data_IF_552344777094
#
_entry.id   IF_552344777094
#
_cell.length_a   1.000
_cell.length_b   1.000
_cell.length_c   1.000
_cell.angle_alpha   90.00
_cell.angle_beta   90.00
_cell.angle_gamma   90.00
#
_symmetry.space_group_name_H-M   'P 1'
#
loop_
_entity.id
_entity.type
_entity.pdbx_description
1 polymer ?
#
# COMPACT_ATOMS: atom_id res chain seq x y z
N UNK A 1 66.87 27.69 -19.41
CA UNK A 1 66.78 26.76 -19.97
C UNK A 1 65.00 26.34 -19.93
N UNK A 2 64.40 26.51 -20.97
CA UNK A 2 63.24 26.06 -21.18
C UNK A 2 63.45 24.41 -22.26
N UNK A 3 62.64 24.03 -21.92
CA UNK A 3 61.80 22.78 -22.56
C UNK A 3 60.92 22.59 -22.60
N UNK A 4 59.73 22.84 -23.52
CA UNK A 4 58.21 23.24 -23.88
C UNK A 4 58.21 21.63 -24.27
N UNK A 5 57.13 21.11 -23.84
CA UNK A 5 56.80 19.83 -24.57
C UNK A 5 55.11 19.94 -24.31
N UNK A 6 54.39 20.26 -25.54
CA UNK A 6 53.41 20.25 -25.99
C UNK A 6 52.76 18.94 -25.98
N UNK A 7 51.55 18.44 -25.05
CA UNK A 7 50.81 17.30 -25.38
C UNK A 7 49.31 17.92 -25.58
N UNK A 8 48.75 17.27 -26.92
CA UNK A 8 47.21 17.58 -27.36
C UNK A 8 46.64 17.64 -26.11
N UNK A 9 45.11 18.05 -25.97
CA UNK A 9 44.08 17.95 -25.13
C UNK A 9 43.34 17.07 -26.58
N UNK A 10 43.15 16.01 -26.05
CA UNK A 10 41.91 15.18 -26.82
C UNK A 10 40.99 15.21 -25.54
N UNK A 11 39.87 15.83 -25.94
CA UNK A 11 38.43 16.40 -25.68
C UNK A 11 37.30 14.73 -25.77
N UNK A 12 37.66 13.86 -24.92
CA UNK A 12 36.78 12.48 -25.13
C UNK A 12 35.65 12.50 -24.48
N UNK A 13 34.72 12.82 -24.87
CA UNK A 13 33.35 12.53 -24.31
C UNK A 13 33.30 11.16 -23.89
N UNK A 14 33.03 11.18 -22.58
CA UNK A 14 32.63 9.98 -22.00
C UNK A 14 31.57 10.42 -21.58
N UNK A 15 30.67 10.08 -22.73
CA UNK A 15 29.26 9.85 -22.18
C UNK A 15 28.95 7.96 -21.73
N UNK A 16 28.93 8.16 -20.55
CA UNK A 16 28.67 6.55 -19.95
C UNK A 16 27.18 6.49 -20.84
N UNK A 17 27.25 5.36 -21.18
CA UNK A 17 25.55 5.01 -21.87
C UNK A 17 24.62 4.47 -21.49
N UNK A 18 23.82 5.09 -20.03
CA UNK A 18 23.05 5.18 -19.28
C UNK A 18 21.78 4.00 -20.03
N UNK A 19 22.37 2.66 -19.58
CA UNK A 19 21.62 1.57 -20.20
C UNK A 19 19.85 1.76 -19.59
N UNK A 20 19.48 2.53 -20.09
CA UNK A 20 18.14 2.64 -20.14
C UNK A 20 17.03 0.92 -19.82
N UNK A 21 16.88 0.53 -18.63
CA UNK A 21 15.53 -0.23 -18.63
C UNK A 21 14.64 -0.06 -19.57
N UNK A 22 14.61 -1.42 -20.00
CA UNK A 22 13.35 -1.49 -21.16
C UNK A 22 12.13 -1.10 -20.45
N UNK A 23 11.38 -0.07 -21.23
CA UNK A 23 9.63 0.61 -20.88
C UNK A 23 8.99 -1.13 -20.69
N UNK A 24 8.26 -1.54 -19.53
CA UNK A 24 7.36 -1.85 -19.93
C UNK A 24 6.39 -2.35 -21.30
N UNK A 25 6.24 -1.22 -22.27
CA UNK A 25 5.73 -1.31 -23.74
C UNK A 25 6.65 -2.46 -24.02
N UNK A 26 7.85 -1.67 -23.97
CA UNK A 26 8.71 -2.63 -24.81
C UNK A 26 9.13 -3.87 -24.72
N UNK A 27 8.87 -4.78 -22.98
CA UNK A 27 8.97 -5.41 -22.79
C UNK A 27 7.95 -6.86 -22.49
N UNK A 28 6.26 -5.87 -23.27
CA UNK A 28 5.23 -6.34 -23.53
C UNK A 28 5.05 -6.90 -25.00
N UNK A 29 5.88 -5.81 -25.93
CA UNK A 29 5.86 -6.08 -27.31
C UNK A 29 7.03 -7.27 -27.63
N UNK A 30 8.26 -7.37 -26.67
CA UNK A 30 8.92 -8.56 -27.22
C UNK A 30 8.22 -10.00 -26.38
N UNK A 31 7.04 -9.79 -25.38
CA UNK A 31 6.21 -11.03 -24.92
C UNK A 31 5.10 -11.70 -26.44
N UNK A 32 4.67 -10.16 -26.80
CA UNK A 32 3.79 -10.63 -28.18
C UNK A 32 4.58 -11.05 -29.17
N UNK A 33 5.56 -10.51 -29.56
CA UNK A 33 6.87 -11.18 -30.44
C UNK A 33 7.08 -13.15 -30.43
N UNK A 34 7.22 -13.26 -29.02
CA UNK A 34 7.88 -14.63 -28.45
C UNK A 34 6.33 -15.75 -28.65
N UNK A 35 5.35 -14.88 -27.96
CA UNK A 35 4.01 -15.40 -28.21
C UNK A 35 3.58 -16.26 -29.71
N UNK A 36 3.94 -14.92 -30.74
CA UNK A 36 3.92 -15.37 -31.87
C UNK A 36 4.51 -16.50 -32.44
N UNK A 37 5.59 -16.59 -32.25
CA UNK A 37 6.79 -17.59 -32.25
C UNK A 37 6.42 -18.52 -32.25
N UNK A 38 5.96 -19.26 -30.41
CA UNK A 38 5.59 -20.12 -29.93
C UNK A 38 4.13 -20.66 -30.58
N UNK A 39 3.29 -19.86 -30.52
CA UNK A 39 2.29 -20.20 -31.74
C UNK A 39 2.45 -21.04 -32.74
N UNK A 40 3.09 -20.19 -34.06
CA UNK A 40 3.64 -20.60 -35.07
C UNK A 40 3.96 -22.29 -34.79
N UNK A 41 4.66 -22.57 -33.83
CA UNK A 41 5.61 -23.50 -33.86
C UNK A 41 4.92 -24.27 -33.78
N UNK A 42 3.50 -24.19 -32.37
CA UNK A 42 2.70 -25.33 -31.85
C UNK A 42 1.92 -25.51 -33.02
N UNK A 43 1.80 -25.25 -34.09
CA UNK A 43 0.44 -25.06 -35.44
C UNK A 43 1.00 -26.37 -36.00
N UNK A 44 2.01 -26.46 -36.38
CA UNK A 44 3.27 -27.38 -37.29
C UNK A 44 2.91 -28.91 -36.81
N UNK A 45 2.49 -29.61 -35.70
CA UNK A 45 2.60 -30.66 -35.00
C UNK A 45 1.69 -31.37 -34.53
N UNK A 46 0.51 -31.20 -33.69
CA UNK A 46 -0.29 -31.45 -32.94
C UNK A 46 -1.70 -31.53 -33.22
N UNK A 47 -2.64 -32.69 -32.60
CA UNK A 47 -3.89 -32.70 -32.66
C UNK A 47 -5.22 -31.53 -32.53
N UNK A 48 -6.20 -31.16 -32.29
CA UNK A 48 -6.73 -29.95 -32.50
C UNK A 48 -7.18 -29.77 -30.93
N UNK A 49 -7.61 -30.51 -30.22
CA UNK A 49 -8.24 -30.94 -28.74
C UNK A 49 -6.82 -30.09 -27.98
N UNK A 50 -5.61 -30.93 -28.44
CA UNK A 50 -4.54 -30.93 -27.49
C UNK A 50 -4.07 -29.36 -27.47
N UNK A 51 -4.17 -28.97 -28.35
CA UNK A 51 -3.81 -27.49 -29.27
C UNK A 51 -4.59 -26.26 -28.13
N UNK A 52 -5.70 -26.55 -27.91
CA UNK A 52 -6.63 -25.47 -27.22
C UNK A 52 -6.26 -25.59 -25.54
N UNK A 53 -5.93 -26.48 -25.07
CA UNK A 53 -5.39 -26.35 -23.88
C UNK A 53 -4.22 -26.06 -23.34
N UNK A 54 -2.95 -26.36 -24.59
CA UNK A 54 -1.85 -25.71 -24.25
C UNK A 54 -1.83 -24.32 -24.70
N UNK A 55 -2.44 -23.87 -25.31
CA UNK A 55 -2.74 -22.63 -25.59
C UNK A 55 -3.20 -21.59 -24.37
N UNK A 56 -4.30 -22.23 -23.42
CA UNK A 56 -4.80 -21.74 -22.34
C UNK A 56 -3.66 -21.51 -21.62
N UNK A 57 -3.22 -22.36 -20.88
CA UNK A 57 -2.07 -22.83 -20.30
C UNK A 57 -0.37 -21.74 -20.83
N UNK A 58 -0.38 -21.69 -21.81
CA UNK A 58 0.13 -20.19 -22.13
C UNK A 58 -0.25 -19.14 -21.74
N UNK A 59 -0.92 -18.47 -22.74
CA UNK A 59 -1.82 -17.56 -22.24
C UNK A 59 -1.99 -17.10 -20.78
N UNK A 60 -2.51 -17.89 -20.03
CA UNK A 60 -2.26 -17.58 -17.99
C UNK A 60 -0.90 -17.63 -17.86
N UNK A 61 0.19 -18.60 -18.49
CA UNK A 61 1.61 -18.19 -17.90
C UNK A 61 1.79 -16.75 -18.55
N UNK A 62 1.78 -16.67 -19.49
CA UNK A 62 2.04 -14.76 -19.88
C UNK A 62 1.47 -13.94 -19.54
N UNK A 63 0.23 -14.07 -19.32
CA UNK A 63 -0.81 -13.41 -18.19
C UNK A 63 -0.43 -12.92 -16.83
N UNK A 64 0.13 -14.05 -16.33
CA UNK A 64 0.28 -14.08 -14.75
C UNK A 64 1.37 -12.94 -14.25
N UNK A 65 2.59 -12.65 -15.30
CA UNK A 65 3.67 -11.60 -14.63
C UNK A 65 3.01 -10.01 -14.74
N UNK A 66 1.72 -9.91 -15.45
CA UNK A 66 0.94 -8.76 -15.24
C UNK A 66 0.10 -8.36 -14.83
N UNK A 67 -0.27 -9.53 -13.82
CA UNK A 67 -1.39 -9.56 -12.54
C UNK A 67 -0.27 -8.63 -11.50
N UNK A 68 0.71 -7.78 -11.90
CA UNK A 68 1.74 -7.42 -10.64
C UNK A 68 0.83 -5.74 -10.90
N UNK A 69 0.28 -5.23 -10.02
CA UNK A 69 -0.25 -4.05 -9.81
C UNK A 69 0.92 -3.45 -9.04
N UNK A 70 1.66 -2.15 -10.44
CA UNK A 70 2.02 -1.56 -10.40
C UNK A 70 1.20 -0.10 -9.51
N UNK A 71 1.63 1.00 -9.07
CA UNK A 71 1.15 1.98 -8.08
C UNK A 71 0.33 2.65 -9.47
N UNK A 72 -1.06 2.19 -9.46
CA UNK A 72 -1.48 2.83 -11.07
C UNK A 72 -2.25 4.51 -9.78
N UNK A 73 -2.12 5.48 -11.00
CA UNK A 73 -3.00 5.99 -10.64
C UNK A 73 -4.04 6.10 -10.04
N UNK A 74 -5.14 6.64 -9.24
CA UNK A 74 -6.67 6.30 -8.55
C UNK A 74 -7.42 6.73 -9.59
N UNK A 75 -8.39 5.38 -10.03
CA UNK A 75 -9.53 5.33 -11.06
C UNK A 75 -10.21 6.98 -10.33
N UNK A 76 -10.54 7.28 -9.35
CA UNK A 76 -11.17 8.52 -9.12
C UNK A 76 -10.40 9.86 -8.50
N UNK A 77 -10.49 10.78 -8.66
CA UNK A 77 -10.25 11.99 -8.54
C UNK A 77 -10.52 12.91 -7.00
N UNK A 78 -11.50 11.97 -6.89
CA UNK A 78 -12.67 12.46 -5.60
C UNK A 78 -12.94 11.34 -4.66
N UNK A 79 -13.66 11.54 -3.26
CA UNK A 79 -14.66 10.84 -3.37
C UNK A 79 -15.91 11.08 -3.53
N UNK A 80 -16.41 12.24 -4.24
CA UNK A 80 -17.62 12.52 -4.81
C UNK A 80 -17.87 12.07 -6.62
N UNK A 81 -16.50 12.05 -6.48
CA UNK A 81 -16.38 11.03 -7.97
C UNK A 81 -17.13 9.26 -8.00
N UNK A 82 -16.32 8.98 -6.72
CA UNK A 82 -16.14 7.59 -6.45
C UNK A 82 -17.41 7.47 -6.39
N UNK A 83 -18.19 7.98 -5.23
CA UNK A 83 -19.09 7.80 -4.71
C UNK A 83 -20.32 7.76 -6.03
N UNK A 84 -20.55 8.50 -7.29
CA UNK A 84 -21.10 8.93 -8.69
C UNK A 84 -21.03 7.67 -9.52
N UNK A 85 -19.75 6.95 -9.06
CA UNK A 85 -19.68 6.12 -10.20
C UNK A 85 -19.69 4.22 -9.27
N UNK A 86 -19.74 4.17 -8.84
CA UNK A 86 -19.96 3.18 -7.51
C UNK A 86 -20.84 2.71 -6.71
N UNK A 87 -21.29 1.56 -6.87
CA UNK A 87 -23.03 1.25 -6.16
C UNK A 87 -22.83 1.57 -5.00
N UNK A 88 -23.92 1.95 -4.48
CA UNK A 88 -23.73 2.37 -2.86
C UNK A 88 -23.50 0.74 -1.82
N UNK A 89 -23.60 -0.43 -2.29
CA UNK A 89 -23.04 -1.18 -2.34
C UNK A 89 -22.03 -1.96 -1.82
N UNK A 90 -21.15 -1.21 -2.99
CA UNK A 90 -19.75 -1.70 -3.03
C UNK A 90 -17.92 -0.69 -2.11
N UNK A 91 -18.74 -0.22 -1.61
CA UNK A 91 -17.94 0.19 0.07
C UNK A 91 -19.00 0.57 1.08
N UNK A 92 -18.31 0.99 2.28
CA UNK A 92 -18.81 0.89 3.34
C UNK A 92 -17.94 2.31 4.11
N UNK A 93 -19.29 3.03 5.27
CA UNK A 93 -18.32 4.09 5.68
C UNK A 93 -18.59 3.40 7.47
N UNK A 94 -17.51 3.88 7.92
CA UNK A 94 -17.90 3.34 9.95
C UNK A 94 -16.91 3.97 10.54
N UNK A 95 -17.82 4.98 11.51
CA UNK A 95 -17.47 5.63 12.04
C UNK A 95 -17.77 4.94 13.51
N UNK A 96 -16.62 5.22 14.66
CA UNK A 96 -16.84 5.67 16.24
C UNK A 96 -16.04 6.78 16.61
N UNK A 97 -16.75 7.44 17.65
CA UNK A 97 -16.26 8.52 18.72
C UNK A 97 -16.12 7.89 19.83
N UNK A 98 -15.30 8.79 20.74
CA UNK A 98 -14.94 8.52 21.89
C UNK A 98 -13.90 9.55 22.29
N UNK A 99 -13.27 10.11 23.44
CA UNK A 99 -12.23 11.44 23.34
C UNK A 99 -11.70 11.86 22.13
N UNK A 100 -11.51 12.69 21.59
CA UNK A 100 -10.65 13.52 20.64
C UNK A 100 -8.83 13.95 21.00
N UNK A 101 -8.43 12.71 21.80
CA UNK A 101 -7.09 12.77 21.56
C UNK A 101 -6.31 11.69 20.62
N UNK A 102 -7.46 11.06 20.47
CA UNK A 102 -6.35 10.09 18.84
C UNK A 102 -7.44 9.40 18.16
N UNK A 103 -7.45 9.61 16.96
CA UNK A 103 -8.02 9.03 15.88
C UNK A 103 -7.42 7.85 15.07
N UNK A 104 -8.01 6.38 15.44
CA UNK A 104 -7.79 5.37 14.34
C UNK A 104 -8.50 5.24 12.73
N UNK A 105 -7.68 6.53 12.15
CA UNK A 105 -7.83 6.79 10.45
C UNK A 105 -7.59 5.33 9.43
N UNK A 106 -8.31 5.10 9.42
CA UNK A 106 -8.13 3.80 7.70
C UNK A 106 -9.13 4.40 6.16
N UNK A 107 -8.64 4.65 5.95
CA UNK A 107 -9.27 5.25 4.55
C UNK A 107 -8.93 3.70 3.20
N UNK A 108 -8.58 3.09 3.55
CA UNK A 108 -8.12 1.76 2.63
C UNK A 108 -8.37 0.53 3.37
N UNK A 109 -9.75 0.07 3.94
CA UNK A 109 -10.42 -0.50 4.30
C UNK A 109 -10.79 -2.21 3.65
N UNK A 110 -11.40 -3.05 4.19
CA UNK A 110 -12.01 -4.23 3.46
C UNK A 110 -11.00 -4.84 2.32
N UNK A 111 -11.48 -4.53 1.09
CA UNK A 111 -10.81 -5.10 -0.15
C UNK A 111 -9.51 -4.29 -0.50
N UNK A 112 -9.41 -3.17 -0.24
CA UNK A 112 -8.32 -2.14 -0.78
C UNK A 112 -7.61 -2.73 -0.53
N UNK A 113 -7.14 -2.26 1.13
CA UNK A 113 -5.55 -3.10 1.47
C UNK A 113 -5.82 -3.99 2.52
N UNK A 114 -6.30 -5.10 2.80
CA UNK A 114 -6.89 -5.96 3.74
C UNK A 114 -6.39 -5.81 4.77
N UNK A 115 -6.91 -6.33 5.61
CA UNK A 115 -6.62 -6.42 7.35
C UNK A 115 -6.36 -5.06 7.87
N UNK A 116 -6.17 -4.06 7.21
CA UNK A 116 -6.56 -3.14 8.18
C UNK A 116 -7.69 -2.69 8.60
N UNK A 117 -8.97 -3.47 8.24
CA UNK A 117 -9.99 -3.16 8.42
C UNK A 117 -10.09 -3.90 10.10
N UNK A 118 -9.55 -5.09 9.92
CA UNK A 118 -10.05 -5.72 11.46
C UNK A 118 -9.01 -5.05 11.96
N UNK A 119 -7.53 -4.51 11.85
CA UNK A 119 -6.69 -4.07 12.64
C UNK A 119 -7.23 -2.50 13.57
N UNK A 120 -7.88 -1.76 12.67
CA UNK A 120 -8.78 -0.44 13.09
C UNK A 120 -9.89 -1.11 14.09
N UNK A 121 -10.65 -1.87 13.62
CA UNK A 121 -11.79 -2.16 15.13
C UNK A 121 -11.26 -2.84 16.40
N UNK A 122 -10.16 -3.50 16.13
CA UNK A 122 -9.37 -4.28 17.41
C UNK A 122 -9.10 -3.08 18.06
N UNK A 123 -8.14 -2.58 17.20
CA UNK A 123 -7.15 -1.01 18.13
C UNK A 123 -8.46 0.11 18.76
N UNK A 124 -9.24 0.22 18.12
CA UNK A 124 -9.89 1.34 18.08
C UNK A 124 -11.27 0.88 19.21
N UNK A 125 -11.15 -0.20 20.00
CA UNK A 125 -12.21 -0.58 21.44
C UNK A 125 -12.85 0.89 21.95
N UNK A 126 -11.75 1.40 22.12
CA UNK A 126 -12.00 2.27 23.50
C UNK A 126 -11.29 3.72 22.45
N UNK A 127 -11.39 3.78 21.28
CA UNK A 127 -11.09 4.91 20.78
C UNK A 127 -11.96 5.35 19.67
N UNK A 128 -11.84 6.63 19.09
CA UNK A 128 -12.42 7.08 18.06
C UNK A 128 -12.15 6.21 16.29
N UNK A 129 -12.82 6.35 15.48
CA UNK A 129 -12.47 5.21 14.48
C UNK A 129 -12.93 5.85 13.10
N UNK A 130 -12.39 6.42 12.54
CA UNK A 130 -12.89 6.38 10.78
C UNK A 130 -12.39 5.48 10.01
N UNK A 131 -13.30 4.60 9.18
CA UNK A 131 -12.67 3.59 8.38
C UNK A 131 -13.91 3.14 7.32
N UNK A 132 -13.25 3.81 6.17
CA UNK A 132 -13.31 3.71 4.75
C UNK A 132 -13.28 1.90 3.98
N UNK A 133 -14.52 1.58 3.94
CA UNK A 133 -14.28 -0.56 3.31
C UNK A 133 -14.54 -0.26 1.92
N UNK A 134 -14.04 -0.66 1.14
CA UNK A 134 -14.07 -1.58 -0.15
C UNK A 134 -14.75 -3.02 0.08
N UNK A 135 -15.77 -3.32 -0.17
CA UNK A 135 -16.55 -4.73 -0.10
C UNK A 135 -17.08 -5.39 -1.28
N UNK A 136 -16.60 -5.27 -2.59
CA UNK A 136 -16.39 -5.78 -4.12
C UNK A 136 -15.89 -7.28 -3.54
N UNK A 137 -16.26 -8.27 -4.81
CA UNK A 137 -15.79 -9.16 -4.55
C UNK A 137 -14.28 -9.57 -5.00
N UNK A 138 -14.51 -8.49 -6.22
CA UNK A 138 -13.09 -8.30 -6.64
C UNK A 138 -13.04 -6.85 -7.44
N UNK A 139 -11.78 -6.60 -7.58
CA UNK A 139 -11.48 -5.17 -8.06
C UNK A 139 -11.85 -3.89 -7.43
N UNK A 140 -11.16 -4.19 -5.70
CA UNK A 140 -11.32 -2.95 -5.03
C UNK A 140 -10.42 -2.03 -4.76
N UNK A 141 -9.16 -2.55 -5.92
CA UNK A 141 -8.35 -1.49 -5.70
C UNK A 141 -8.45 -0.01 -6.89
N UNK A 142 -9.86 -0.64 -7.51
CA UNK A 142 -10.55 0.89 -7.88
C UNK A 142 -11.16 1.86 -7.09
N UNK A 143 -11.35 1.35 -5.40
CA UNK A 143 -11.93 2.44 -4.80
C UNK A 143 -10.92 3.14 -3.78
N UNK A 144 -9.60 2.85 -4.12
CA UNK A 144 -8.42 3.17 -3.66
C UNK A 144 -8.28 4.99 -4.07
N UNK A 145 -8.13 5.76 -3.11
CA UNK A 145 -7.95 7.10 -3.24
C UNK A 145 -6.91 8.07 -2.40
N UNK A 146 -6.06 8.09 -3.02
CA UNK A 146 -4.74 8.36 -2.46
C UNK A 146 -4.92 9.27 -0.94
N UNK A 147 -3.97 9.01 0.05
CA UNK A 147 -4.28 10.30 1.10
C UNK A 147 -4.56 11.43 1.01
N UNK A 148 -3.40 12.09 -0.02
CA UNK A 148 -3.32 13.45 -0.67
C UNK A 148 -4.82 14.12 -0.87
N UNK A 149 -5.66 12.96 -1.81
CA UNK A 149 -6.65 13.13 -2.65
C UNK A 149 -8.65 12.59 -1.80
N UNK A 150 -8.22 11.90 -0.78
CA UNK A 150 -8.94 11.92 0.17
C UNK A 150 -10.15 12.30 1.19
N UNK A 151 -11.01 12.66 0.61
CA UNK A 151 -11.98 14.01 0.75
C UNK A 151 -13.44 13.59 1.15
N UNK A 152 -13.44 12.78 1.88
CA UNK A 152 -14.66 12.31 2.05
C UNK A 152 -15.08 13.18 3.90
N UNK A 153 -16.54 13.68 3.35
CA UNK A 153 -16.96 14.39 4.37
C UNK A 153 -16.90 14.43 6.09
N UNK A 154 -17.40 13.05 6.17
CA UNK A 154 -17.19 12.22 7.55
C UNK A 154 -15.69 12.37 7.97
N UNK A 155 -14.56 11.57 7.41
CA UNK A 155 -13.34 11.77 7.50
C UNK A 155 -12.82 13.24 7.73
N UNK A 156 -12.92 14.03 6.61
CA UNK A 156 -12.19 15.54 7.13
C UNK A 156 -13.01 15.68 8.43
N UNK A 157 -14.19 15.71 9.16
CA UNK A 157 -14.40 16.28 9.93
C UNK A 157 -13.97 15.16 11.44
N UNK A 158 -14.07 14.17 11.29
CA UNK A 158 -13.36 13.45 12.28
C UNK A 158 -12.25 14.01 12.48
N UNK A 159 -11.22 13.88 11.48
CA UNK A 159 -9.82 14.40 11.73
C UNK A 159 -9.79 15.59 12.60
N UNK A 160 -10.19 16.42 11.73
CA UNK A 160 -10.20 17.94 12.07
C UNK A 160 -11.13 18.43 13.69
N UNK A 161 -11.15 17.32 14.35
CA UNK A 161 -11.94 17.37 15.10
C UNK A 161 -11.26 16.73 16.66
N UNK A 162 -10.30 15.68 15.76
CA UNK A 162 -9.10 15.04 16.57
C UNK A 162 -7.30 16.00 16.96
N UNK A 163 -7.17 15.52 18.04
CA UNK A 163 -5.98 16.00 18.32
C UNK A 163 -4.58 15.69 17.20
N UNK A 164 -5.28 14.08 17.23
CA UNK A 164 -3.44 13.36 16.61
C UNK A 164 -4.23 12.14 16.23
N UNK A 165 -3.56 11.75 14.83
CA UNK A 165 -4.00 10.40 13.81
C UNK A 165 -3.08 9.21 13.88
N UNK A 166 -3.10 8.08 13.92
CA UNK A 166 -2.83 7.49 13.64
C UNK A 166 -3.60 6.31 12.27
N UNK A 167 -2.77 6.38 10.98
CA UNK A 167 -3.31 6.13 9.94
C UNK A 167 -2.53 4.60 9.38
N UNK A 168 -3.67 3.60 8.85
CA UNK A 168 -3.12 2.23 8.92
C UNK A 168 -3.35 2.18 7.30
N UNK A 169 -1.88 1.63 7.03
CA UNK A 169 -1.98 1.68 5.19
C UNK A 169 -1.39 -0.26 5.04
N UNK A 170 -1.73 -0.26 3.94
CA UNK A 170 -1.04 -1.64 3.30
C UNK A 170 -0.60 -1.57 1.86
N UNK A 171 0.84 -2.35 1.74
CA UNK A 171 1.81 -2.17 0.84
C UNK A 171 1.94 -3.56 0.30
N UNK A 172 2.08 -3.56 -1.73
CA UNK A 172 2.75 -4.78 -2.18
C UNK A 172 3.76 -5.24 -1.55
N UNK A 173 4.00 -6.39 -1.31
CA UNK A 173 5.10 -7.11 -0.74
C UNK A 173 5.26 -8.41 -0.19
N UNK A 174 5.56 -9.08 -0.81
CA UNK A 174 5.50 -10.83 0.37
C UNK A 174 6.57 -10.86 1.33
N UNK A 175 7.38 -9.94 1.54
CA UNK A 175 8.48 -9.91 2.57
C UNK A 175 7.49 -9.51 3.92
N UNK A 176 7.74 -9.99 4.63
CA UNK A 176 7.17 -9.47 6.31
C UNK A 176 7.81 -7.77 6.73
N UNK A 177 7.33 -7.02 6.43
CA UNK A 177 7.92 -5.65 6.66
C UNK A 177 6.36 -4.83 7.43
N UNK A 178 6.57 -3.67 7.95
CA UNK A 178 6.11 -2.60 8.38
C UNK A 178 6.93 -1.36 8.15
N UNK A 179 6.40 -0.27 7.94
CA UNK A 179 7.27 0.61 7.70
C UNK A 179 6.39 2.04 8.60
N UNK A 180 6.90 2.89 9.28
CA UNK A 180 6.41 3.78 10.19
C UNK A 180 7.03 5.19 9.66
N UNK A 181 5.79 5.75 9.65
CA UNK A 181 6.07 7.16 9.38
C UNK A 181 5.47 7.92 9.86
N UNK A 182 4.92 9.34 9.35
CA UNK A 182 3.64 10.43 9.55
C UNK A 182 4.95 11.63 9.95
N UNK A 183 4.21 12.53 10.65
CA UNK A 183 5.04 14.28 10.93
C UNK A 183 5.02 13.92 12.38
N UNK A 184 4.21 13.27 13.16
CA UNK A 184 4.96 13.04 14.73
C UNK A 184 6.03 11.91 14.74
N UNK A 185 7.49 12.64 14.39
CA UNK A 185 8.60 11.97 14.35
C UNK A 185 9.04 11.27 15.44
N UNK A 186 8.45 12.01 16.93
CA UNK A 186 8.95 11.12 18.06
C UNK A 186 8.06 10.47 18.43
N UNK A 187 7.06 10.35 18.12
CA UNK A 187 6.16 8.99 18.62
C UNK A 187 6.28 7.97 17.66
N UNK A 188 6.47 8.33 16.44
CA UNK A 188 6.47 6.89 15.07
C UNK A 188 8.18 6.97 14.87
N UNK A 189 9.23 7.25 15.48
CA UNK A 189 10.26 6.10 16.27
C UNK A 189 10.39 5.54 17.43
N UNK A 190 9.51 6.15 18.42
CA UNK A 190 9.49 5.24 19.42
C UNK A 190 8.47 3.96 19.21
N UNK A 191 7.13 4.13 18.44
CA UNK A 191 6.62 2.94 17.99
C UNK A 191 7.25 1.99 17.33
N UNK A 192 8.31 2.28 16.28
CA UNK A 192 8.95 1.44 15.50
C UNK A 192 9.72 0.66 16.47
N UNK A 193 10.32 1.68 17.38
CA UNK A 193 11.05 0.70 18.61
C UNK A 193 10.36 -0.48 19.60
N UNK A 194 9.66 -0.41 20.24
CA UNK A 194 8.38 -0.75 20.77
C UNK A 194 8.11 -1.99 19.51
N UNK A 195 7.78 -1.52 18.36
CA UNK A 195 7.14 -2.79 17.87
C UNK A 195 8.57 -4.21 17.36
N UNK A 196 10.06 -3.03 17.23
CA UNK A 196 10.83 -3.90 17.21
C UNK A 196 11.46 -4.90 18.44
N UNK A 197 11.06 -4.33 19.50
CA UNK A 197 11.40 -5.30 20.63
C UNK A 197 10.42 -6.58 21.16
N UNK A 198 9.12 -6.04 20.29
CA UNK A 198 8.70 -7.25 20.32
C UNK A 198 8.12 -8.51 19.46
N UNK A 199 9.38 -8.18 18.56
CA UNK A 199 10.04 -8.81 17.54
C UNK A 199 8.75 -8.34 15.90
N UNK A 200 8.59 -7.48 15.72
CA UNK A 200 8.14 -7.31 14.53
C UNK A 200 9.02 -6.86 13.98
N UNK A 201 8.79 -6.86 12.29
CA UNK A 201 9.65 -6.15 11.31
C UNK A 201 9.62 -4.86 11.30
N UNK A 202 9.66 -3.95 12.46
CA UNK A 202 8.89 -2.55 11.60
C UNK A 202 10.28 -2.01 11.78
N UNK A 203 10.46 -0.92 10.12
CA UNK A 203 11.24 -0.09 10.38
C UNK A 203 11.07 1.45 10.20
N UNK A 204 11.73 2.53 10.79
CA UNK A 204 11.09 3.81 10.70
C UNK A 204 11.63 4.67 9.83
N UNK A 205 10.87 5.38 8.83
CA UNK A 205 11.05 6.04 7.36
C UNK A 205 11.85 7.55 8.02
N UNK A 206 12.64 7.66 7.07
CA UNK A 206 13.46 8.91 6.69
C UNK A 206 11.85 10.13 6.21
N UNK A 207 11.91 11.13 6.26
CA UNK A 207 10.56 11.77 5.83
C UNK A 207 10.96 11.72 4.07
N UNK A 208 11.95 11.56 3.54
CA UNK A 208 11.97 11.20 1.83
C UNK A 208 11.48 9.85 1.26
N UNK A 209 11.43 9.20 2.32
CA UNK A 209 11.41 7.70 1.74
C UNK A 209 9.45 7.89 1.31
N UNK A 210 9.22 6.86 0.20
CA UNK A 210 8.05 6.86 -0.10
C UNK A 210 6.96 6.56 0.35
N UNK A 211 6.61 6.13 1.51
CA UNK A 211 5.79 5.59 2.58
C UNK A 211 5.84 6.60 3.80
N UNK A 212 6.81 7.85 3.89
CA UNK A 212 6.77 8.45 5.16
C UNK A 212 5.58 9.51 5.44
N UNK A 213 4.45 9.63 4.91
CA UNK A 213 3.72 10.07 5.02
C UNK A 213 3.19 11.61 5.45
N UNK A 214 4.28 12.43 5.22
CA UNK A 214 4.70 13.34 5.70
C UNK A 214 4.31 14.91 5.17
N UNK A 215 3.42 14.77 3.97
CA UNK A 215 3.04 15.59 3.04
C UNK A 215 1.63 16.30 3.80
N UNK A 216 1.84 17.58 3.69
CA UNK A 216 0.91 18.72 4.44
C UNK A 216 -0.74 18.10 3.63
N UNK A 217 -0.69 17.43 2.86
CA UNK A 217 -2.29 17.66 1.48
C UNK A 217 -2.55 15.95 2.32
N UNK A 218 -2.06 15.28 2.90
CA UNK A 218 -2.37 14.04 3.21
C UNK A 218 -3.61 13.95 4.43
N UNK A 219 -4.52 13.85 4.10
CA UNK A 219 -5.74 13.84 5.49
C UNK A 219 -5.34 13.39 6.76
N UNK A 220 -4.31 12.42 6.76
CA UNK A 220 -4.02 12.13 8.29
C UNK A 220 -3.04 13.36 9.22
N UNK A 221 -2.68 14.15 8.10
CA UNK A 221 -1.81 15.44 9.17
C UNK A 221 -2.97 16.72 8.88
N UNK A 222 -3.75 16.65 8.83
CA UNK A 222 -4.94 17.46 8.66
C UNK A 222 -5.91 18.61 10.16
N UNK A 223 -5.25 16.99 11.16
CA UNK A 223 -5.55 16.92 12.45
C UNK A 223 -5.50 18.42 13.16
N UNK A 224 -5.97 18.36 14.48
CA UNK A 224 -5.89 19.45 15.08
C UNK A 224 -4.14 20.12 15.61
N UNK A 225 -3.48 19.40 15.63
CA UNK A 225 -1.70 19.41 15.61
C UNK A 225 -1.02 19.04 14.42
N UNK A 226 -1.94 18.50 13.70
CA UNK A 226 -1.31 18.41 12.50
C UNK A 226 -0.35 17.11 12.76
N UNK A 227 0.06 16.50 13.82
CA UNK A 227 0.53 15.42 14.17
C UNK A 227 0.23 14.02 13.72
N UNK A 228 0.56 12.80 13.14
CA UNK A 228 -0.03 11.65 12.61
C UNK A 228 1.31 10.73 12.95
N UNK A 229 0.92 9.24 13.04
CA UNK A 229 2.22 8.39 12.44
C UNK A 229 1.27 7.37 11.62
N UNK A 230 1.96 7.21 10.60
CA UNK A 230 1.22 6.17 9.29
C UNK A 230 2.24 4.71 9.60
N UNK A 231 1.05 4.11 9.47
CA UNK A 231 1.45 2.55 10.04
C UNK A 231 1.68 2.17 8.79
N UNK A 232 2.42 1.29 7.49
CA UNK A 232 2.68 0.86 6.14
C UNK A 232 2.77 -0.90 6.62
N UNK A 233 2.04 -1.65 6.05
CA UNK A 233 2.10 -2.82 6.45
C UNK A 233 1.64 -3.37 5.29
N UNK A 234 3.00 -4.54 4.91
CA UNK A 234 2.95 -5.51 3.28
C UNK A 234 2.06 -6.34 3.57
N UNK A 235 1.90 -6.74 2.06
CA UNK A 235 0.81 -8.06 2.13
C UNK A 235 1.68 -9.06 2.69
N UNK A 236 2.43 -10.02 3.04
CA UNK A 236 3.24 -10.89 3.72
C UNK A 236 3.50 -10.75 4.54
N UNK A 237 3.00 -9.29 5.45
CA UNK A 237 2.95 -8.92 7.07
C UNK A 237 1.48 -9.34 7.72
N UNK A 238 0.64 -8.13 6.79
CA UNK A 238 -1.21 -8.84 6.98
C UNK A 238 -1.71 -9.86 6.98
N UNK A 239 -1.00 -10.82 5.73
CA UNK A 239 -1.59 -12.16 5.66
C UNK A 239 -0.81 -13.22 6.95
N UNK A 240 -0.08 -12.90 7.56
CA UNK A 240 0.26 -13.09 8.66
C UNK A 240 -0.29 -13.34 10.00
N UNK A 241 -1.20 -12.64 9.94
CA UNK A 241 -2.31 -12.09 11.16
C UNK A 241 -3.40 -13.02 11.18
N UNK A 242 -3.74 -13.51 10.42
CA UNK A 242 -4.89 -14.46 10.09
C UNK A 242 -4.82 -15.67 9.31
N UNK A 243 -5.92 -16.65 10.15
CA UNK A 243 -5.82 -18.01 9.24
C UNK A 243 -6.41 -17.94 7.96
N UNK A 244 -7.40 -17.36 7.46
CA UNK A 244 -7.67 -16.82 6.48
C UNK A 244 -8.11 -15.84 5.96
N UNK A 245 -7.13 -15.56 4.79
CA UNK A 245 -6.92 -14.13 4.11
C UNK A 245 -7.74 -14.13 3.15
N UNK A 246 -8.93 -13.51 3.44
CA UNK A 246 -10.00 -13.39 2.50
C UNK A 246 -11.41 -12.33 3.29
N UNK A 247 -11.67 -11.43 2.28
CA UNK A 247 -12.72 -10.67 3.31
C UNK A 247 -13.88 -11.19 4.22
N UNK A 248 -14.48 -12.32 3.66
CA UNK A 248 -15.34 -12.67 4.28
C UNK A 248 -14.81 -13.63 6.04
N UNK A 249 -13.66 -13.93 6.02
CA UNK A 249 -12.83 -14.45 7.04
C UNK A 249 -12.35 -14.27 7.52
N UNK A 250 -11.33 -13.01 7.64
CA UNK A 250 -10.12 -12.17 8.55
C UNK A 250 -10.94 -11.67 9.32
N UNK A 251 -11.88 -11.30 9.51
CA UNK A 251 -12.94 -11.18 10.97
C UNK A 251 -12.77 -11.99 12.00
N UNK A 252 -12.91 -13.51 11.69
CA UNK A 252 -13.39 -14.51 12.49
C UNK A 252 -12.14 -15.73 12.54
N UNK A 253 -10.95 -15.27 11.67
CA UNK A 253 -9.37 -16.03 11.80
C UNK A 253 -8.44 -14.82 12.24
N UNK A 254 -8.41 -14.37 12.93
CA UNK A 254 -7.35 -13.91 13.78
C UNK A 254 -6.43 -14.60 14.68
N UNK A 255 -5.23 -14.57 14.76
CA UNK A 255 -4.70 -15.53 15.67
C UNK A 255 -3.66 -14.98 16.27
N UNK A 256 -3.18 -15.43 17.06
CA UNK A 256 -2.38 -14.78 18.33
C UNK A 256 -0.82 -13.90 18.01
N UNK A 257 -0.82 -13.31 16.57
CA UNK A 257 0.28 -12.42 15.96
C UNK A 257 -0.39 -11.00 16.22
N UNK A 258 -2.14 -11.52 15.39
CA UNK A 258 -3.18 -10.43 15.62
C UNK A 258 -3.03 -9.46 16.49
N UNK A 259 -3.33 -10.27 18.02
CA UNK A 259 -3.93 -9.72 19.13
C UNK A 259 -2.50 -9.17 19.88
N UNK A 260 -1.26 -9.69 19.29
CA UNK A 260 0.29 -9.42 19.97
C UNK A 260 0.08 -7.76 19.80
N UNK A 261 -0.11 -7.80 18.09
CA UNK A 261 0.05 -6.67 17.56
C UNK A 261 -0.63 -5.27 18.07
N UNK A 262 -1.88 -5.58 17.73
CA UNK A 262 -3.17 -4.68 18.32
C UNK A 262 -2.81 -4.29 19.89
N UNK A 263 -2.12 -5.30 20.86
CA UNK A 263 -2.01 -5.05 21.97
C UNK A 263 -0.86 -4.07 22.33
N UNK A 264 0.19 -4.45 20.91
CA UNK A 264 1.38 -3.63 21.40
C UNK A 264 0.72 -1.87 20.87
N UNK A 265 0.56 -2.07 20.18
CA UNK A 265 -0.45 -0.71 19.61
C UNK A 265 -0.99 0.29 20.53
N UNK A 266 -2.03 -0.39 20.88
CA UNK A 266 -3.12 -0.15 21.55
C UNK A 266 -2.12 0.81 23.32
N UNK A 267 -1.00 -0.67 23.77
CA UNK A 267 -0.67 -0.01 25.11
C UNK A 267 0.51 0.83 24.58
N UNK A 268 1.30 1.30 23.49
CA UNK A 268 1.72 2.26 23.09
C UNK A 268 0.66 3.38 23.45
N UNK A 269 -0.11 3.38 22.45
CA UNK A 269 -1.38 4.71 22.55
C UNK A 269 -1.41 4.97 23.98
N UNK A 270 -1.49 4.12 24.70
CA UNK A 270 -2.09 4.27 26.62
C UNK A 270 -1.36 4.91 27.30
N UNK A 271 0.08 4.94 26.81
CA UNK A 271 1.30 5.54 27.54
C UNK A 271 2.03 6.60 26.50
N UNK A 272 1.37 7.07 25.26
CA UNK A 272 2.03 8.13 24.71
C UNK A 272 1.12 9.31 24.45
N UNK A 273 -0.43 9.08 24.60
CA UNK A 273 -1.78 9.90 24.36
C UNK A 273 -2.17 10.13 25.47
N UNK A 274 -2.42 11.19 26.02
CA UNK A 274 -3.48 11.62 27.29
C UNK A 274 -4.42 12.69 27.15
#
# INVERSE_FOLDING_TARGET
MEKRVRRIINEGSDKEAEQKKPTKVTLFCRSLQRLKHLYCNINIQMPSITKKGILVLILTFFLLPFLRADAHADTYGSFAELKQNEEPSAFSISTREHDHSILILVIHGGGIEPGTSELAREIAKNRSMYLFEGLKSAGNASLHLTSSHFDEPEAIQMVKEHTSVISLHGFGSDDKKIEIGGTDRKRAEQLADVLKLHGFPAVFLSPTDKYAGVSPNNLANQSVSGLSIQIEMSTGFRKSLFGTFTLKSRMSTQNATFYQFTETISDFINNNYK
#
